data_IF_937076095087
#
_entry.id   IF_937076095087
#
_cell.length_a   1.000
_cell.length_b   1.000
_cell.length_c   1.000
_cell.angle_alpha   90.00
_cell.angle_beta   90.00
_cell.angle_gamma   90.00
#
_symmetry.space_group_name_H-M   'P 1'
#
loop_
_entity.id
_entity.type
_entity.pdbx_description
1 polymer ?
#
# COMPACT_ATOMS: atom_id res chain seq x y z
N UNK A 1 -1.37 48.31 -5.29
CA UNK A 1 -0.47 46.86 -4.66
C UNK A 1 -1.20 45.91 -3.60
N UNK A 2 -1.90 46.93 -2.48
CA UNK A 2 -2.74 46.12 -2.08
C UNK A 2 -3.57 44.75 -2.51
N UNK A 3 -4.46 45.42 -3.78
CA UNK A 3 -5.47 44.50 -4.39
C UNK A 3 -5.12 43.30 -5.52
N UNK A 4 -3.50 43.42 -5.23
CA UNK A 4 -3.17 42.27 -6.37
C UNK A 4 -2.71 41.39 -5.06
N UNK A 5 -2.41 41.49 -3.70
CA UNK A 5 -1.88 40.72 -3.01
C UNK A 5 -2.86 39.60 -2.44
N UNK A 6 -4.06 40.58 -1.99
CA UNK A 6 -5.53 40.07 -1.44
C UNK A 6 -5.79 39.07 -2.39
N UNK A 7 -5.74 39.15 -4.11
CA UNK A 7 -6.12 38.39 -5.18
C UNK A 7 -5.20 37.25 -5.11
N UNK A 8 -4.23 36.69 -4.96
CA UNK A 8 -3.31 36.19 -4.91
C UNK A 8 -3.64 35.63 -3.83
N UNK A 9 -3.63 35.98 -2.64
CA UNK A 9 -4.09 34.70 -1.66
C UNK A 9 -5.49 33.85 -1.52
N UNK A 10 -6.49 34.60 -2.08
CA UNK A 10 -7.80 34.21 -2.05
C UNK A 10 -7.44 33.01 -3.05
N UNK A 11 -6.63 33.11 -4.33
CA UNK A 11 -5.94 32.03 -5.08
C UNK A 11 -5.78 31.00 -4.54
N UNK A 12 -4.83 31.33 -4.04
CA UNK A 12 -3.92 30.45 -3.34
C UNK A 12 -5.00 29.26 -2.02
N UNK A 13 -5.65 30.13 -1.34
CA UNK A 13 -6.32 29.51 -0.50
C UNK A 13 -7.38 28.84 -1.44
N UNK A 14 -8.10 29.07 -2.27
CA UNK A 14 -9.05 28.14 -2.93
C UNK A 14 -8.90 27.00 -3.33
N UNK A 15 -7.47 26.96 -4.21
CA UNK A 15 -6.40 26.10 -4.67
C UNK A 15 -6.34 24.75 -3.93
N UNK A 16 -6.04 25.52 -2.36
CA UNK A 16 -5.31 24.42 -1.32
C UNK A 16 -6.62 23.88 -0.87
N UNK A 17 -7.68 24.42 -0.90
CA UNK A 17 -9.27 23.87 -0.10
C UNK A 17 -9.72 22.53 -1.32
N UNK A 18 -9.46 22.94 -2.78
CA UNK A 18 -9.94 22.15 -4.03
C UNK A 18 -8.90 20.38 -3.94
N UNK A 19 -7.55 21.10 -3.03
CA UNK A 19 -6.70 19.95 -3.08
C UNK A 19 -6.82 18.75 -2.25
N UNK A 20 -7.69 19.34 -0.99
CA UNK A 20 -7.88 18.71 0.51
C UNK A 20 -8.96 17.89 0.17
N UNK A 21 -10.12 18.75 -0.79
CA UNK A 21 -11.14 17.63 -1.53
C UNK A 21 -11.31 16.72 -2.02
N UNK A 22 -10.60 17.06 -3.27
CA UNK A 22 -9.99 15.60 -3.98
C UNK A 22 -9.47 14.58 -3.16
N UNK A 23 -8.21 14.93 -2.17
CA UNK A 23 -7.62 13.72 -1.49
C UNK A 23 -9.05 13.24 -1.13
N UNK A 24 -9.87 13.61 -0.22
CA UNK A 24 -11.17 12.72 0.68
C UNK A 24 -11.73 11.85 -0.20
N UNK A 25 -12.06 12.61 -1.76
CA UNK A 25 -12.70 11.76 -2.47
C UNK A 25 -12.73 10.22 -2.99
N UNK A 26 -11.39 10.24 -2.61
CA UNK A 26 -10.45 8.84 -3.52
C UNK A 26 -10.04 7.90 -2.23
N UNK A 27 -9.85 8.14 -1.24
CA UNK A 27 -10.28 7.27 0.12
C UNK A 27 -11.36 7.01 0.11
N UNK A 28 -12.54 7.62 0.17
CA UNK A 28 -14.06 7.22 -0.27
C UNK A 28 -14.24 6.06 -1.01
N UNK A 29 -13.62 5.87 -2.21
CA UNK A 29 -13.22 4.54 -3.08
C UNK A 29 -12.58 3.31 -2.96
N UNK A 30 -12.08 3.44 -1.92
CA UNK A 30 -11.51 2.25 -0.95
C UNK A 30 -12.02 1.77 0.26
N UNK A 31 -12.29 0.46 0.41
CA UNK A 31 -12.27 0.38 1.54
C UNK A 31 -11.48 0.30 2.35
N UNK A 32 -11.98 0.91 3.94
CA UNK A 32 -11.08 1.68 4.88
C UNK A 32 -10.13 2.56 4.75
N UNK A 33 -10.22 2.76 3.19
CA UNK A 33 -8.96 4.09 2.63
C UNK A 33 -8.78 4.96 3.57
N UNK A 34 -9.37 5.63 4.69
CA UNK A 34 -9.10 6.40 5.53
C UNK A 34 -8.27 6.15 7.30
N UNK A 35 -8.91 4.75 7.05
CA UNK A 35 -7.98 3.95 8.53
C UNK A 35 -7.14 3.29 8.36
N UNK A 36 -6.49 3.23 7.24
CA UNK A 36 -4.78 2.05 6.77
C UNK A 36 -4.17 2.97 8.01
N UNK A 37 -3.20 1.75 8.20
CA UNK A 37 -1.87 2.13 8.81
C UNK A 37 -0.77 1.57 8.08
N UNK A 38 0.87 1.96 8.31
CA UNK A 38 1.52 1.58 8.26
C UNK A 38 2.87 1.94 9.05
N UNK A 39 3.66 0.98 9.54
CA UNK A 39 4.36 0.54 10.49
C UNK A 39 3.77 1.31 12.10
N UNK A 40 2.31 0.86 12.42
CA UNK A 40 1.45 1.64 13.82
C UNK A 40 1.29 3.22 13.40
N UNK A 41 1.32 3.24 12.14
CA UNK A 41 1.42 5.48 11.73
C UNK A 41 -0.02 5.08 10.75
N UNK A 42 -0.42 6.11 11.15
CA UNK A 42 -1.82 6.57 10.13
C UNK A 42 -1.61 6.68 8.89
N UNK A 43 -1.81 6.26 7.95
CA UNK A 43 -1.37 6.40 6.33
C UNK A 43 -2.39 6.86 5.47
N UNK A 44 -3.12 8.08 5.87
CA UNK A 44 -4.12 8.50 5.14
C UNK A 44 -3.58 8.55 3.47
N UNK A 45 -2.78 8.44 2.80
CA UNK A 45 -2.22 8.47 1.77
C UNK A 45 -2.02 7.00 0.75
N UNK A 46 -3.06 6.00 0.65
CA UNK A 46 -2.81 4.82 0.55
C UNK A 46 -2.21 4.74 -0.35
N UNK A 47 -2.31 5.62 -1.73
CA UNK A 47 -1.61 5.10 -2.89
C UNK A 47 -0.49 5.83 -3.59
N UNK A 48 0.33 6.69 -2.39
CA UNK A 48 1.12 7.00 -2.34
C UNK A 48 2.68 6.81 -1.38
N UNK A 49 3.90 7.45 -1.88
CA UNK A 49 5.13 7.28 -0.95
C UNK A 49 5.14 7.78 0.10
N UNK A 50 4.25 8.48 0.17
CA UNK A 50 4.11 9.32 1.76
C UNK A 50 2.77 9.77 2.21
N UNK A 51 2.79 9.42 3.38
CA UNK A 51 1.49 9.39 4.48
C UNK A 51 0.88 10.12 3.90
N UNK A 52 0.87 11.46 3.94
CA UNK A 52 0.09 12.87 3.67
C UNK A 52 -0.92 12.68 2.30
N UNK A 53 -0.01 11.80 1.64
CA UNK A 53 -0.42 11.48 0.47
C UNK A 53 0.60 12.90 -0.68
N UNK A 54 -0.53 12.48 -2.14
CA UNK A 54 0.88 13.52 -3.06
C UNK A 54 2.30 12.85 -3.61
N UNK A 55 2.93 13.95 -4.65
CA UNK A 55 3.88 13.25 -4.86
C UNK A 55 3.91 11.73 -5.38
N UNK A 56 4.84 10.69 -5.12
CA UNK A 56 4.71 9.73 -6.33
C UNK A 56 3.94 8.58 -5.70
N UNK A 57 3.08 7.59 -7.06
CA UNK A 57 2.40 6.79 -6.33
C UNK A 57 3.23 5.49 -5.67
N UNK A 58 2.92 5.02 -5.10
CA UNK A 58 3.15 3.92 -4.90
C UNK A 58 2.79 1.97 -5.99
N UNK A 59 2.77 1.14 -5.40
CA UNK A 59 2.37 0.56 -6.14
C UNK A 59 1.15 -0.05 -5.89
N UNK A 60 0.20 0.37 -5.25
CA UNK A 60 -1.00 0.23 -5.16
C UNK A 60 -1.39 1.41 -6.18
N UNK A 61 -1.34 2.73 -5.30
CA UNK A 61 -1.64 3.38 -6.33
C UNK A 61 -1.49 4.06 -7.56
N UNK A 62 -1.02 3.34 -8.17
CA UNK A 62 -0.06 2.74 -10.19
C UNK A 62 -1.69 1.76 -10.40
N UNK A 63 -1.73 0.68 -9.69
CA UNK A 63 -3.29 0.14 -9.88
C UNK A 63 -4.31 0.30 -9.54
N UNK A 64 -4.70 1.27 -8.60
CA UNK A 64 -5.78 1.71 -8.34
C UNK A 64 -5.97 2.83 -9.57
N UNK A 65 -5.06 3.88 -10.08
CA UNK A 65 -5.45 4.31 -11.06
C UNK A 65 -5.76 3.96 -12.60
N UNK A 66 -4.68 2.66 -12.72
CA UNK A 66 -5.34 1.57 -13.93
C UNK A 66 -6.64 1.43 -14.01
N UNK A 67 -7.03 1.21 -12.84
CA UNK A 67 -8.56 0.62 -12.68
C UNK A 67 -9.29 1.79 -12.56
N UNK A 68 -8.84 3.06 -13.16
CA UNK A 68 -10.45 3.97 -13.51
C UNK A 68 -10.28 4.30 -12.02
N UNK A 69 -9.12 4.66 -11.06
CA UNK A 69 -9.57 4.96 -9.41
C UNK A 69 -11.24 4.69 -8.89
N UNK A 70 -11.46 3.02 -9.09
CA UNK A 70 -12.28 2.28 -8.65
C UNK A 70 -11.79 1.14 -8.47
N UNK A 71 -12.88 1.11 -7.35
CA UNK A 71 -12.36 -0.37 -6.47
C UNK A 71 -13.34 -1.45 -7.60
N UNK A 72 -12.93 -2.28 -8.19
CA UNK A 72 -12.65 -3.66 -8.97
C UNK A 72 -12.49 -4.84 -8.55
N UNK A 73 -13.14 -5.58 -8.78
CA UNK A 73 -12.84 -7.45 -8.56
C UNK A 73 -11.28 -7.12 -8.94
N UNK A 74 -11.31 -6.75 -9.79
CA UNK A 74 -9.67 -7.50 -10.22
C UNK A 74 -8.38 -6.68 -9.71
N UNK A 75 -9.07 -5.22 -9.19
CA UNK A 75 -7.81 -4.88 -8.37
C UNK A 75 -7.83 -5.06 -7.04
N UNK A 76 -9.10 -5.75 -6.63
CA UNK A 76 -9.28 -6.24 -5.00
C UNK A 76 -8.39 -7.52 -5.06
N UNK A 77 -8.71 -8.24 -5.73
CA UNK A 77 -8.00 -10.03 -5.96
C UNK A 77 -6.24 -9.52 -6.29
N UNK A 78 -5.92 -8.38 -6.57
CA UNK A 78 -4.55 -8.29 -6.77
C UNK A 78 -3.72 -8.11 -5.36
N UNK A 79 -2.37 -8.50 -5.50
CA UNK A 79 -1.56 -8.12 -4.51
C UNK A 79 -0.37 -7.39 -5.69
N UNK A 80 -0.59 -6.17 -5.06
CA UNK A 80 0.22 -3.98 -5.53
C UNK A 80 1.37 -4.63 -4.94
N UNK A 81 1.80 -5.07 -3.97
CA UNK A 81 3.23 -5.40 -3.36
C UNK A 81 3.92 -5.92 -3.58
N UNK A 82 3.36 -7.12 -3.34
CA UNK A 82 4.11 -8.02 -3.78
C UNK A 82 4.45 -9.17 -2.64
N UNK A 83 3.17 -9.22 -1.48
CA UNK A 83 3.83 -9.75 0.03
C UNK A 83 2.78 -10.99 0.27
N UNK A 84 1.96 -11.44 -0.62
CA UNK A 84 1.22 -12.65 -0.58
C UNK A 84 0.13 -12.30 -0.35
N UNK A 85 -0.59 -10.74 0.07
CA UNK A 85 -1.92 -10.98 0.30
C UNK A 85 -2.53 -9.93 -0.73
N UNK A 86 -3.78 -10.25 -0.83
CA UNK A 86 -4.83 -9.29 -2.05
C UNK A 86 -4.96 -8.16 -1.34
N UNK A 87 -5.06 -6.91 -2.30
CA UNK A 87 -5.45 -5.66 -1.58
C UNK A 87 -6.98 -6.03 -0.95
N UNK A 88 -7.54 -6.59 -1.69
CA UNK A 88 -9.12 -7.44 -0.82
C UNK A 88 -8.85 -7.26 0.55
N UNK A 89 -7.60 -8.58 0.75
CA UNK A 89 -7.64 -9.18 2.16
C UNK A 89 -7.12 -7.63 3.01
N UNK A 90 -6.18 -6.99 2.89
CA UNK A 90 -5.61 -5.79 2.98
C UNK A 90 -6.66 -4.86 3.50
N UNK A 91 -7.41 -4.62 2.82
CA UNK A 91 -8.07 -3.43 3.01
C UNK A 91 -9.97 -4.02 3.63
N UNK A 92 -9.55 -4.95 4.43
CA UNK A 92 -10.64 -5.76 4.59
C UNK A 92 -12.17 -5.67 3.94
N UNK A 93 -12.22 -6.11 2.53
CA UNK A 93 -13.02 -6.57 1.50
C UNK A 93 -12.48 -8.12 1.32
N UNK A 94 -12.32 -9.21 1.80
CA UNK A 94 -11.58 -10.39 1.07
C UNK A 94 -12.51 -11.16 0.21
N UNK A 95 -13.43 -10.81 -0.01
CA UNK A 95 -14.67 -11.41 -1.06
C UNK A 95 -15.13 -10.09 -1.74
N UNK A 96 -14.08 -9.61 -2.46
CA UNK A 96 -14.37 -8.32 -3.52
C UNK A 96 -15.64 -8.07 -3.60
N UNK A 97 -16.50 -7.85 -2.36
CA UNK A 97 -17.63 -7.69 -2.58
C UNK A 97 -18.59 -6.22 -2.16
N UNK A 98 -17.40 -5.56 -1.75
CA UNK A 98 -17.35 -4.18 -1.10
C UNK A 98 -17.83 -3.06 -2.40
N UNK A 99 -18.73 -2.20 -2.00
CA UNK A 99 -18.97 -1.09 -2.92
C UNK A 99 -19.03 0.06 -2.33
N UNK A 100 -18.80 1.63 -2.94
CA UNK A 100 -18.78 2.99 -2.43
C UNK A 100 -19.76 3.29 -1.51
N UNK A 101 -19.40 3.46 -0.22
CA UNK A 101 -20.41 3.71 1.06
C UNK A 101 -20.88 2.69 1.41
N UNK A 102 -20.66 1.28 1.29
CA UNK A 102 -21.32 0.43 1.76
C UNK A 102 -19.92 0.15 3.38
N UNK A 103 -20.04 -0.48 4.41
CA UNK A 103 -19.24 -0.74 5.95
C UNK A 103 -18.31 -1.77 5.27
N UNK A 104 -17.38 -1.76 4.93
CA UNK A 104 -16.54 -3.01 5.07
C UNK A 104 -16.66 -4.31 6.09
N UNK A 105 -16.18 -5.63 5.21
CA UNK A 105 -16.32 -6.43 5.97
C UNK A 105 -15.60 -7.08 7.43
N UNK A 106 -14.74 -6.12 7.06
CA UNK A 106 -13.39 -5.93 8.24
C UNK A 106 -13.27 -4.96 8.71
N UNK A 107 -13.17 -4.08 9.58
CA UNK A 107 -12.50 -2.81 10.18
C UNK A 107 -10.82 -3.67 11.19
N UNK A 108 -10.88 -4.56 10.85
CA UNK A 108 -9.60 -5.24 12.11
C UNK A 108 -8.59 -5.69 11.05
N UNK A 109 -7.51 -5.52 11.85
CA UNK A 109 -6.51 -6.45 10.94
C UNK A 109 -6.03 -5.72 9.26
N UNK A 110 -6.34 -4.46 9.42
CA UNK A 110 -6.02 -3.58 8.12
C UNK A 110 -4.95 -2.80 8.08
N UNK A 111 -4.13 -3.61 6.95
CA UNK A 111 -2.84 -3.43 6.26
C UNK A 111 -2.69 -2.42 5.62
N UNK A 112 -1.19 -2.51 4.45
CA UNK A 112 -1.30 -1.42 3.20
C UNK A 112 -0.22 -1.86 2.07
N UNK A 113 -1.54 -1.89 0.98
CA UNK A 113 -1.34 -2.48 0.17
C UNK A 113 -0.31 -1.87 -0.92
N UNK A 114 0.15 -0.86 -0.23
CA UNK A 114 1.43 -0.52 -0.84
C UNK A 114 2.91 -0.59 -0.78
N UNK A 115 3.28 -1.53 0.08
CA UNK A 115 4.40 -1.63 0.52
C UNK A 115 4.61 -2.48 1.04
N UNK A 116 5.16 -4.01 1.34
CA UNK A 116 5.49 -5.01 2.22
C UNK A 116 5.20 -5.04 3.30
N UNK A 117 4.50 -5.01 4.24
CA UNK A 117 4.87 -5.01 5.54
C UNK A 117 6.27 -5.19 6.07
N UNK A 118 6.73 -4.84 7.00
CA UNK A 118 8.46 -4.77 7.81
C UNK A 118 9.29 -4.59 6.52
N UNK A 119 9.13 -3.90 5.76
CA UNK A 119 9.64 -3.57 4.69
C UNK A 119 9.92 -1.71 5.34
N UNK A 120 10.33 -2.00 6.14
CA UNK A 120 10.99 -0.36 6.94
C UNK A 120 12.63 0.02 5.57
N UNK A 121 12.14 1.16 5.38
CA UNK A 121 13.19 1.76 4.46
C UNK A 121 14.52 1.70 5.01
N UNK A 122 15.39 0.83 5.37
CA UNK A 122 16.98 0.35 5.46
C UNK A 122 17.43 1.14 4.49
N UNK A 123 18.00 2.27 4.22
CA UNK A 123 18.37 2.93 3.71
C UNK A 123 19.72 1.81 3.63
N UNK A 124 20.08 1.18 2.70
CA UNK A 124 21.15 0.92 2.28
C UNK A 124 21.94 0.01 3.05
N UNK A 125 21.19 -1.22 2.81
CA UNK A 125 22.04 -2.66 2.97
C UNK A 125 21.72 -3.74 2.11
N UNK A 126 22.54 -3.89 1.40
CA UNK A 126 22.27 -5.34 0.29
C UNK A 126 22.52 -6.75 1.07
N UNK A 127 21.21 -6.93 0.77
CA UNK A 127 20.81 -8.34 1.32
C UNK A 127 22.06 -9.54 0.52
N UNK A 128 22.78 -9.54 1.51
CA UNK A 128 23.90 -11.16 1.49
C UNK A 128 22.72 -12.40 1.16
N UNK A 129 22.46 -12.57 0.60
CA UNK A 129 21.58 -14.30 0.11
C UNK A 129 23.03 -15.24 0.30
N UNK A 130 22.99 -15.51 1.66
CA UNK A 130 23.37 -16.60 2.47
C UNK A 130 22.74 -17.90 1.44
N UNK A 131 23.62 -18.04 0.96
CA UNK A 131 23.46 -19.47 0.45
C UNK A 131 24.05 -20.50 1.59
N UNK A 132 23.03 -21.22 1.94
CA UNK A 132 23.25 -22.25 2.52
C UNK A 132 23.87 -23.63 2.07
N UNK A 133 24.88 -23.84 1.66
CA UNK A 133 25.21 -25.10 1.00
C UNK A 133 25.38 -26.11 2.13
N UNK A 134 24.24 -26.72 2.25
CA UNK A 134 23.90 -28.07 3.17
C UNK A 134 24.69 -29.32 2.54
N UNK A 135 25.83 -29.26 3.20
CA UNK A 135 26.86 -30.44 2.90
C UNK A 135 26.15 -31.89 3.32
N UNK A 136 25.94 -32.55 2.34
CA UNK A 136 25.19 -33.81 3.39
C UNK A 136 26.75 -35.07 3.37
N UNK A 137 27.15 -35.68 4.45
CA UNK A 137 28.09 -35.89 4.47
C UNK A 137 27.68 -36.87 4.23
N UNK A 138 27.87 -38.01 2.92
CA UNK A 138 28.29 -39.36 2.37
C UNK A 138 28.80 -40.30 3.71
N UNK A 139 28.39 -40.80 4.00
CA UNK A 139 29.05 -41.77 5.30
C UNK A 139 29.26 -43.11 4.24
N UNK A 140 30.28 -43.48 3.60
CA UNK A 140 30.63 -44.70 3.51
C UNK A 140 30.98 -45.56 3.98
N UNK A 141 29.63 -46.99 4.42
CA UNK A 141 30.41 -47.85 5.29
C UNK A 141 30.89 -49.02 4.32
N UNK A 142 32.71 -49.18 4.10
CA UNK A 142 32.54 -50.33 3.85
C UNK A 142 32.92 -51.06 4.56
N UNK A 143 32.23 -52.24 4.23
CA UNK A 143 31.47 -53.20 4.83
C UNK A 143 32.55 -54.79 3.97
N UNK A 144 34.17 -54.62 5.02
CA UNK A 144 34.77 -55.56 4.64
C UNK A 144 34.40 -57.14 4.71
N UNK A 145 34.50 -57.82 4.23
CA UNK A 145 34.02 -59.72 4.38
C UNK A 145 35.41 -60.33 4.17
N UNK A 146 35.60 -60.88 4.79
CA UNK A 146 36.66 -61.71 5.08
C UNK A 146 35.94 -63.58 4.73
#
# INVERSE_FOLDING_TARGET
MQSQLFQRSILLFTLLVVAANAYKSFQAQIPNGADVKFDGKSWPGVGHTTAAGGGARNTFGKDFAAAGKTWTVALCNKDSDGDGASNGKELGDPECVWKVGDKPASTEGITFPGKPEGSSESSGRSVSIRLQTTVVAGMFVVAMML
#
